data_IF_493075760676
#
_entry.id   IF_493075760676
#
_cell.length_a   1.000
_cell.length_b   1.000
_cell.length_c   1.000
_cell.angle_alpha   90.00
_cell.angle_beta   90.00
_cell.angle_gamma   90.00
#
_symmetry.space_group_name_H-M   'P 1'
#
loop_
_entity.id
_entity.type
_entity.pdbx_description
1 polymer ?
#
# COMPACT_ATOMS: atom_id res chain seq x y z
N UNK A 1 -32.84 13.57 4.39
CA UNK A 1 -31.59 12.79 3.82
C UNK A 1 -30.13 13.09 4.82
N UNK A 2 -30.04 14.43 4.94
CA UNK A 2 -28.82 15.17 5.16
C UNK A 2 -28.08 14.39 6.50
N UNK A 3 -29.34 14.20 7.51
CA UNK A 3 -28.98 13.87 9.05
C UNK A 3 -29.05 12.22 9.32
N UNK A 4 -29.17 11.39 8.21
CA UNK A 4 -28.70 10.20 8.06
C UNK A 4 -27.65 10.14 7.47
N UNK A 5 -27.34 10.58 6.36
CA UNK A 5 -25.77 10.65 6.02
C UNK A 5 -25.16 11.28 6.76
N UNK A 6 -25.40 12.61 7.58
CA UNK A 6 -24.26 12.73 8.55
C UNK A 6 -24.21 11.54 9.75
N UNK A 7 -24.86 10.71 10.27
CA UNK A 7 -24.81 10.02 11.17
C UNK A 7 -24.21 8.73 10.64
N UNK A 8 -23.99 8.65 9.68
CA UNK A 8 -24.02 7.26 8.49
C UNK A 8 -22.50 7.85 8.71
N UNK A 9 -22.05 8.87 8.34
CA UNK A 9 -20.39 9.06 8.32
C UNK A 9 -20.03 9.28 9.65
N UNK A 10 -20.72 9.95 10.80
CA UNK A 10 -20.24 9.31 12.37
C UNK A 10 -20.13 7.83 12.99
N UNK A 11 -21.12 7.51 12.80
CA UNK A 11 -20.95 5.86 13.11
C UNK A 11 -20.23 5.51 12.39
N UNK A 12 -19.20 5.31 11.03
CA UNK A 12 -18.37 4.91 10.37
C UNK A 12 -16.82 5.09 11.37
N UNK A 13 -16.72 6.76 11.86
CA UNK A 13 -15.83 6.64 12.46
C UNK A 13 -16.10 6.67 14.10
N UNK A 14 -17.17 6.28 14.41
CA UNK A 14 -17.11 5.81 16.01
C UNK A 14 -17.02 4.27 16.65
N UNK A 15 -16.30 4.38 17.55
CA UNK A 15 -15.64 3.01 17.78
C UNK A 15 -13.99 2.75 17.13
N UNK A 16 -13.27 3.84 16.79
CA UNK A 16 -11.97 3.90 16.58
C UNK A 16 -11.38 3.87 17.84
N UNK A 17 -10.17 3.41 18.17
CA UNK A 17 -9.89 3.39 19.60
C UNK A 17 -8.77 5.09 19.23
N UNK A 18 -8.66 6.01 20.66
CA UNK A 18 -7.76 6.92 20.29
C UNK A 18 -6.15 6.67 19.39
N UNK A 19 -6.18 5.57 20.14
CA UNK A 19 -4.37 5.28 19.59
C UNK A 19 -4.89 4.69 18.06
N UNK A 20 -5.14 4.70 17.87
CA UNK A 20 -5.41 4.17 16.07
C UNK A 20 -5.92 5.90 15.25
N UNK A 21 -5.90 6.97 15.74
CA UNK A 21 -6.09 8.09 15.36
C UNK A 21 -4.98 8.68 15.60
N UNK A 22 -4.27 8.59 16.24
CA UNK A 22 -2.80 8.63 17.04
C UNK A 22 -1.96 8.51 15.81
N UNK A 23 -2.05 7.01 15.54
CA UNK A 23 -1.65 6.06 15.14
C UNK A 23 -1.48 7.02 13.18
N UNK A 24 -2.64 7.01 12.67
CA UNK A 24 -3.33 7.87 11.66
C UNK A 24 -2.46 9.06 11.60
N UNK A 25 -2.36 10.10 12.46
CA UNK A 25 -1.50 11.10 12.44
C UNK A 25 0.10 10.92 12.07
N UNK A 26 0.50 9.68 12.68
CA UNK A 26 1.53 9.31 12.84
C UNK A 26 2.07 9.07 11.31
N UNK A 27 1.18 8.17 10.81
CA UNK A 27 1.16 7.82 9.34
C UNK A 27 1.01 9.05 8.38
N UNK A 28 -0.05 9.89 8.43
CA UNK A 28 0.22 11.50 8.00
C UNK A 28 1.16 11.79 7.67
N UNK A 29 1.71 12.25 8.49
CA UNK A 29 2.75 12.96 8.89
C UNK A 29 4.17 11.90 7.99
N UNK A 30 4.40 10.76 8.43
CA UNK A 30 5.39 9.98 7.85
C UNK A 30 5.02 10.16 6.02
N UNK A 31 3.94 9.91 5.49
CA UNK A 31 3.48 9.79 3.93
C UNK A 31 3.80 11.37 3.43
N UNK A 32 3.45 12.14 4.14
CA UNK A 32 3.55 13.65 3.71
C UNK A 32 4.82 13.80 3.36
N UNK A 33 6.35 13.23 3.23
CA UNK A 33 6.85 13.23 3.39
C UNK A 33 7.77 12.29 2.33
N UNK A 34 6.98 11.36 1.80
CA UNK A 34 7.00 10.48 0.73
C UNK A 34 7.49 11.32 -0.75
N UNK A 35 8.31 12.28 -0.76
CA UNK A 35 8.84 12.56 -2.05
C UNK A 35 9.70 11.92 -3.03
N UNK A 36 11.02 11.81 -2.64
CA UNK A 36 12.30 11.48 -2.92
C UNK A 36 12.23 9.83 -3.74
N UNK A 37 11.14 8.89 -3.38
CA UNK A 37 11.10 7.87 -4.40
C UNK A 37 10.22 8.32 -6.03
N UNK A 38 9.41 9.45 -5.79
CA UNK A 38 8.77 9.93 -6.54
C UNK A 38 9.61 10.87 -7.93
N UNK A 39 10.26 11.59 -6.87
CA UNK A 39 11.27 12.24 -8.25
C UNK A 39 13.07 11.43 -8.12
N UNK A 40 13.27 10.08 -7.38
CA UNK A 40 14.53 9.48 -7.63
C UNK A 40 14.72 9.49 -9.00
N UNK A 41 14.24 8.79 -9.83
CA UNK A 41 14.33 9.23 -11.46
C UNK A 41 15.39 10.63 -12.24
N UNK A 42 14.32 11.74 -11.54
CA UNK A 42 14.85 13.04 -12.27
C UNK A 42 15.62 13.73 -11.29
N UNK A 43 16.17 13.41 -10.40
CA UNK A 43 17.41 13.65 -9.06
C UNK A 43 18.91 12.94 -9.97
N UNK A 44 18.39 11.82 -10.03
CA UNK A 44 19.93 10.92 -10.98
C UNK A 44 20.09 11.44 -12.26
N UNK A 45 19.13 11.85 -12.59
CA UNK A 45 19.11 12.42 -14.28
C UNK A 45 19.88 13.68 -14.00
N UNK A 46 19.59 14.65 -12.94
CA UNK A 46 20.08 16.22 -12.60
C UNK A 46 21.64 16.04 -12.35
N UNK A 47 22.05 15.01 -11.61
CA UNK A 47 22.99 15.09 -11.30
C UNK A 47 24.33 14.32 -12.07
N UNK A 48 23.78 13.73 -13.54
CA UNK A 48 24.27 14.21 -14.46
C UNK A 48 24.61 12.71 -14.80
N UNK A 49 23.39 11.91 -14.62
CA UNK A 49 23.47 9.97 -14.89
C UNK A 49 22.37 9.94 -15.62
N UNK A 50 22.57 8.90 -16.79
CA UNK A 50 21.44 8.37 -17.43
C UNK A 50 20.27 7.81 -17.31
N UNK A 51 19.20 7.98 -17.25
CA UNK A 51 17.89 7.47 -17.30
C UNK A 51 17.75 5.53 -17.07
N UNK A 52 19.05 5.01 -17.71
CA UNK A 52 19.27 3.89 -17.48
C UNK A 52 19.65 3.40 -16.32
N UNK A 53 20.58 4.40 -16.03
CA UNK A 53 21.08 4.00 -14.29
C UNK A 53 20.36 4.51 -13.39
N UNK A 54 19.09 5.64 -13.63
CA UNK A 54 18.37 5.80 -12.88
C UNK A 54 17.56 4.46 -12.30
N UNK A 55 16.98 3.85 -13.78
CA UNK A 55 16.07 3.17 -13.04
C UNK A 55 16.77 1.97 -12.75
N UNK A 56 18.11 1.73 -12.85
CA UNK A 56 18.55 0.19 -11.78
C UNK A 56 18.78 0.67 -10.64
N UNK A 57 18.69 2.27 -10.05
CA UNK A 57 18.80 2.71 -8.41
C UNK A 57 17.14 2.28 -7.84
N UNK A 58 16.51 2.40 -9.04
CA UNK A 58 14.89 2.49 -8.52
C UNK A 58 14.35 0.55 -8.57
N UNK A 59 15.38 -0.07 -9.41
CA UNK A 59 15.31 -1.55 -9.16
C UNK A 59 15.95 -1.76 -8.07
N UNK A 60 17.27 -1.51 -7.35
CA UNK A 60 17.76 -1.43 -6.24
C UNK A 60 17.17 -1.16 -4.78
N UNK A 61 16.32 0.28 -5.33
CA UNK A 61 15.09 0.68 -4.15
C UNK A 61 13.92 -1.18 -3.93
N UNK A 62 13.77 -1.55 -5.25
CA UNK A 62 12.92 -2.60 -5.11
C UNK A 62 13.36 -4.16 -4.11
N UNK A 63 14.20 -4.02 -4.65
CA UNK A 63 15.34 -5.45 -3.94
C UNK A 63 15.48 -5.20 -2.38
N UNK A 64 15.99 -4.06 -1.93
CA UNK A 64 16.21 -3.67 -0.60
C UNK A 64 14.74 -3.67 0.34
N UNK A 65 13.83 -3.24 -0.72
CA UNK A 65 12.42 -3.09 -0.18
C UNK A 65 11.84 -4.86 0.34
N UNK A 66 11.86 -5.69 -0.30
CA UNK A 66 11.25 -6.74 -0.25
C UNK A 66 12.48 -7.63 0.68
N UNK A 67 13.37 -7.11 0.67
CA UNK A 67 14.27 -7.73 1.68
C UNK A 67 13.59 -7.22 3.09
N UNK A 68 13.66 -5.82 3.29
CA UNK A 68 13.51 -5.23 4.67
C UNK A 68 11.72 -5.87 4.64
N UNK A 69 10.94 -5.96 4.14
CA UNK A 69 9.85 -6.47 4.34
C UNK A 69 9.60 -7.76 5.14
N UNK A 70 10.36 -9.03 4.39
CA UNK A 70 10.64 -9.70 5.38
C UNK A 70 10.99 -10.12 6.59
N UNK A 71 12.69 -9.16 6.80
CA UNK A 71 13.05 -8.66 7.74
C UNK A 71 12.23 -8.36 8.80
N UNK A 72 11.88 -7.09 8.60
CA UNK A 72 10.81 -6.59 9.75
C UNK A 72 9.84 -7.27 10.14
N UNK A 73 9.01 -8.27 9.23
CA UNK A 73 8.07 -8.82 9.43
C UNK A 73 8.70 -9.83 10.98
N UNK A 74 9.96 -10.48 10.64
CA UNK A 74 10.81 -11.48 11.72
C UNK A 74 11.28 -10.35 13.07
N UNK A 75 11.30 -9.03 12.99
CA UNK A 75 11.94 -8.03 14.00
C UNK A 75 11.01 -7.74 14.81
N UNK A 76 9.50 -7.50 13.90
CA UNK A 76 8.81 -7.08 14.53
C UNK A 76 8.07 -8.15 15.55
N UNK A 77 8.14 -9.66 14.87
CA UNK A 77 7.99 -10.69 15.82
C UNK A 77 8.69 -10.91 17.20
N UNK A 78 10.27 -10.50 17.02
CA UNK A 78 10.99 -10.86 17.54
C UNK A 78 11.21 -9.49 18.81
N UNK A 79 11.06 -8.62 18.19
CA UNK A 79 11.95 -7.17 19.31
C UNK A 79 10.61 -6.41 19.85
N UNK A 80 9.23 -6.11 18.95
CA UNK A 80 7.89 -5.96 19.16
C UNK A 80 7.68 -5.17 18.45
N UNK A 81 6.59 -4.72 17.68
CA UNK A 81 6.14 -3.69 16.57
C UNK A 81 6.44 -2.17 16.57
N UNK A 82 6.36 -1.81 18.41
CA UNK A 82 6.74 -0.95 18.64
C UNK A 82 8.12 0.01 18.32
N UNK A 83 8.89 -0.67 18.79
CA UNK A 83 10.59 -0.72 18.77
C UNK A 83 10.82 -0.85 17.05
N UNK A 84 10.09 -1.55 16.39
CA UNK A 84 10.53 -1.85 15.43
C UNK A 84 10.08 -0.87 14.18
N UNK A 85 8.66 0.16 14.68
CA UNK A 85 8.43 1.30 13.96
C UNK A 85 9.22 2.00 13.72
N UNK A 86 9.36 2.55 15.78
CA UNK A 86 10.84 3.81 15.84
C UNK A 86 11.68 3.93 15.19
N UNK A 87 12.71 2.42 15.23
CA UNK A 87 13.93 2.36 14.75
C UNK A 87 13.49 2.43 13.02
N UNK A 88 12.69 1.99 12.85
CA UNK A 88 12.60 1.82 11.01
C UNK A 88 12.62 3.11 10.49
N UNK A 89 11.90 4.12 11.17
CA UNK A 89 11.34 5.33 11.14
C UNK A 89 12.30 6.51 11.82
N UNK A 90 13.08 6.17 12.18
CA UNK A 90 14.34 6.83 12.34
C UNK A 90 15.02 6.97 11.80
N UNK A 91 15.71 5.28 11.80
CA UNK A 91 16.91 5.13 10.54
C UNK A 91 16.71 5.94 9.19
N UNK A 92 15.20 5.27 8.92
CA UNK A 92 14.60 5.99 7.92
C UNK A 92 14.80 6.95 7.21
N UNK A 93 14.61 7.95 8.17
CA UNK A 93 14.85 9.52 8.66
C UNK A 93 16.77 9.98 8.50
N UNK A 94 17.35 9.20 9.05
CA UNK A 94 18.98 9.86 8.86
C UNK A 94 19.04 9.05 7.42
N UNK A 95 18.83 8.09 6.78
CA UNK A 95 19.21 7.73 5.78
C UNK A 95 18.61 8.61 4.62
N UNK A 96 17.23 8.55 4.40
CA UNK A 96 17.15 9.80 3.66
C UNK A 96 18.11 11.21 3.61
N UNK A 97 18.23 11.62 5.04
CA UNK A 97 19.13 12.99 5.06
C UNK A 97 21.07 12.53 4.14
N UNK A 98 21.11 11.36 4.76
CA UNK A 98 22.45 10.93 4.23
C UNK A 98 22.15 10.51 2.48
N UNK A 99 21.48 10.07 2.26
CA UNK A 99 21.32 9.56 0.63
C UNK A 99 21.50 11.27 0.24
N UNK A 100 20.96 12.19 0.42
CA UNK A 100 21.03 13.50 -0.12
C UNK A 100 22.43 14.07 -0.38
N UNK A 101 23.27 13.32 0.45
CA UNK A 101 24.90 14.02 0.31
C UNK A 101 25.63 13.14 -0.19
N UNK A 102 24.75 11.80 -0.79
CA UNK A 102 25.87 11.01 -1.77
C UNK A 102 25.90 11.49 -2.89
N UNK A 103 27.81 11.29 -3.78
CA UNK A 103 27.69 11.79 -4.90
C UNK A 103 28.15 10.71 -6.16
N UNK A 104 28.52 9.73 -5.83
CA UNK A 104 29.03 8.38 -6.47
C UNK A 104 28.15 7.76 -6.27
N UNK A 105 27.77 7.13 -8.16
CA UNK A 105 26.33 6.29 -8.17
C UNK A 105 26.44 5.03 -7.05
N UNK A 106 27.45 4.65 -6.63
CA UNK A 106 27.70 3.29 -6.07
C UNK A 106 27.41 3.30 -4.64
N UNK A 107 27.81 4.41 -4.23
CA UNK A 107 27.35 4.98 -2.83
C UNK A 107 25.99 5.23 -2.95
N UNK A 108 25.23 6.21 -3.79
CA UNK A 108 23.78 6.25 -4.09
C UNK A 108 22.90 5.13 -4.08
N UNK A 109 23.63 3.56 -5.05
CA UNK A 109 23.09 2.87 -4.82
C UNK A 109 23.05 1.84 -3.34
N UNK A 110 24.14 1.52 -3.00
CA UNK A 110 24.24 1.30 -1.42
C UNK A 110 23.27 1.76 -0.27
N UNK A 111 23.65 3.23 -0.11
CA UNK A 111 22.76 4.19 0.56
C UNK A 111 20.96 3.85 0.32
N UNK A 112 20.82 3.72 -1.05
CA UNK A 112 19.01 3.36 -1.66
C UNK A 112 18.79 2.25 -1.11
N UNK A 113 19.73 0.95 -1.11
CA UNK A 113 19.80 -0.09 -0.92
C UNK A 113 18.87 -0.42 0.46
N UNK A 114 19.85 0.46 1.50
CA UNK A 114 19.65 0.12 2.95
C UNK A 114 18.40 0.88 3.68
N UNK A 115 18.36 2.36 2.68
CA UNK A 115 17.43 3.29 2.80
C UNK A 115 15.77 2.38 2.59
N UNK A 116 15.56 1.37 1.70
CA UNK A 116 14.39 1.32 1.28
C UNK A 116 14.17 -0.18 2.31
N UNK A 117 15.62 -0.95 2.77
CA UNK A 117 15.49 -2.31 3.46
C UNK A 117 14.63 -1.29 4.82
N UNK A 118 15.45 -0.64 5.52
CA UNK A 118 14.68 -0.55 6.62
C UNK A 118 13.35 0.35 6.94
N UNK A 119 13.02 1.27 5.61
CA UNK A 119 11.82 1.74 5.85
C UNK A 119 10.83 0.74 5.56
N UNK A 120 11.06 -0.44 4.58
CA UNK A 120 9.99 -1.15 4.32
C UNK A 120 9.70 -2.33 5.34
N UNK A 121 10.57 -2.50 6.19
CA UNK A 121 10.59 -2.53 7.44
C UNK A 121 9.31 -2.01 8.82
N UNK A 122 9.06 -1.39 8.26
CA UNK A 122 7.92 -0.23 8.80
C UNK A 122 6.40 -0.88 8.42
N UNK A 123 6.46 -1.01 7.54
CA UNK A 123 4.84 -1.99 6.95
C UNK A 123 4.61 -3.06 7.68
N UNK A 124 5.13 -3.74 8.00
CA UNK A 124 4.70 -5.32 8.75
C UNK A 124 4.62 -4.78 10.33
N UNK A 125 5.55 -4.40 10.79
CA UNK A 125 5.53 -3.57 12.02
C UNK A 125 4.13 -2.52 12.51
N UNK A 126 3.84 -1.89 11.29
CA UNK A 126 2.74 -1.00 11.33
C UNK A 126 1.33 -1.75 11.34
N UNK A 127 1.42 -2.84 10.37
CA UNK A 127 0.15 -4.00 10.09
C UNK A 127 -0.33 -4.74 11.84
N UNK A 128 1.38 -4.77 12.25
CA UNK A 128 0.90 -5.41 13.79
C UNK A 128 0.18 -4.25 14.57
N UNK A 129 0.83 -3.14 14.70
CA UNK A 129 0.49 -1.88 15.66
C UNK A 129 -1.49 -1.72 15.43
N UNK A 130 -1.70 -1.77 13.81
CA UNK A 130 -2.90 -1.86 14.18
C UNK A 130 -3.99 -2.62 14.24
N UNK A 131 -3.52 -3.81 14.10
CA UNK A 131 -4.22 -4.94 14.86
C UNK A 131 -4.12 -5.07 16.27
N UNK A 132 -3.12 -4.51 16.97
CA UNK A 132 -2.88 -4.48 18.58
C UNK A 132 -3.94 -3.38 18.99
N UNK A 133 -3.61 -2.03 18.09
CA UNK A 133 -4.93 -1.24 18.43
C UNK A 133 -6.15 -0.92 17.95
N UNK A 134 -6.72 -2.17 17.40
CA UNK A 134 -8.08 -2.60 17.16
C UNK A 134 -8.65 -3.62 17.65
N UNK A 135 -10.06 -3.47 17.59
CA UNK A 135 -10.73 -4.97 18.08
C UNK A 135 -10.86 -5.71 16.67
N UNK A 136 -11.57 -6.72 16.63
CA UNK A 136 -12.23 -8.02 15.87
C UNK A 136 -13.23 -7.17 14.93
N UNK A 137 -13.82 -6.59 15.59
CA UNK A 137 -15.24 -5.66 15.18
C UNK A 137 -14.81 -4.43 14.44
N UNK A 138 -13.85 -3.35 14.54
CA UNK A 138 -13.64 -2.25 13.94
C UNK A 138 -11.81 -2.74 13.28
N UNK A 139 -11.44 -3.85 13.30
CA UNK A 139 -10.18 -3.74 12.35
C UNK A 139 -10.08 -3.53 10.83
N UNK A 140 -10.96 -3.86 10.21
CA UNK A 140 -11.23 -2.91 8.68
C UNK A 140 -10.90 -1.61 8.65
N UNK A 141 -12.01 -1.24 9.95
CA UNK A 141 -12.24 0.32 9.88
C UNK A 141 -10.87 1.07 10.28
N UNK A 142 -9.93 0.40 11.08
CA UNK A 142 -8.84 0.61 11.66
C UNK A 142 -7.89 0.25 10.37
N UNK A 143 -7.65 -0.50 9.27
CA UNK A 143 -7.12 -0.37 8.37
C UNK A 143 -7.11 1.19 7.40
N UNK A 144 -8.65 0.75 7.17
CA UNK A 144 -8.83 2.54 6.02
C UNK A 144 -8.93 3.63 6.66
N UNK A 145 -8.94 4.14 8.37
CA UNK A 145 -8.72 5.49 8.69
C UNK A 145 -6.45 5.47 8.44
N UNK A 146 -6.04 4.18 8.64
CA UNK A 146 -4.62 4.37 8.51
C UNK A 146 -4.84 5.04 6.53
N UNK A 147 -5.34 3.64 5.45
CA UNK A 147 -5.09 3.96 4.58
C UNK A 147 -5.51 5.54 4.01
N UNK A 148 -6.76 5.71 4.29
CA UNK A 148 -6.84 7.46 4.08
C UNK A 148 -5.70 8.61 4.60
N UNK A 149 -5.08 8.27 5.69
CA UNK A 149 -3.85 9.03 6.40
C UNK A 149 -2.80 8.95 5.15
N UNK A 150 -2.21 7.49 4.32
CA UNK A 150 -1.35 7.24 3.93
C UNK A 150 -1.78 8.20 2.40
N UNK A 151 -3.27 8.12 1.68
CA UNK A 151 -3.21 8.41 0.24
C UNK A 151 -3.29 10.34 0.78
N UNK A 152 -3.98 10.45 2.13
CA UNK A 152 -3.58 12.39 1.94
C UNK A 152 -2.00 12.49 2.10
N UNK A 153 -1.37 11.84 2.73
CA UNK A 153 -0.08 11.99 2.85
C UNK A 153 0.72 12.26 1.43
N UNK A 154 0.22 10.84 0.53
CA UNK A 154 0.80 11.47 -1.03
C UNK A 154 0.67 12.53 -1.48
N UNK A 155 -0.86 12.74 -1.10
CA UNK A 155 -1.47 13.53 -1.87
C UNK A 155 -0.30 15.22 -1.82
N UNK A 156 -0.09 15.41 -0.84
CA UNK A 156 0.08 16.36 0.12
C UNK A 156 1.94 16.20 -0.17
N UNK A 157 2.76 15.27 -0.15
CA UNK A 157 4.05 14.76 -0.36
C UNK A 157 4.02 14.82 -1.81
N UNK A 158 3.00 14.43 -2.69
CA UNK A 158 3.38 15.06 -4.20
C UNK A 158 3.35 16.29 -4.48
N UNK A 159 1.95 17.16 -4.14
CA UNK A 159 2.46 18.44 -4.20
C UNK A 159 3.84 18.95 -3.83
N UNK A 160 4.19 18.86 -2.39
CA UNK A 160 5.25 19.92 -1.80
C UNK A 160 6.60 19.43 -2.45
N UNK A 161 6.82 17.89 -2.83
CA UNK A 161 7.62 17.20 -3.54
C UNK A 161 8.32 18.12 -5.35
N UNK A 162 6.69 18.18 -6.04
CA UNK A 162 7.04 19.07 -7.06
C UNK A 162 7.68 20.42 -6.80
N UNK A 163 7.23 21.32 -5.53
CA UNK A 163 6.81 22.47 -5.47
C UNK A 163 8.64 22.93 -4.79
N UNK A 164 9.14 21.65 -4.47
CA UNK A 164 10.71 21.18 -3.40
C UNK A 164 11.60 21.57 -4.77
N UNK A 165 11.73 20.27 -5.41
CA UNK A 165 12.19 19.99 -6.38
C UNK A 165 12.54 21.05 -7.63
N UNK A 166 11.09 22.33 -7.47
CA UNK A 166 11.62 23.06 -8.87
C UNK A 166 12.80 24.01 -8.27
N UNK A 167 12.55 24.37 -6.70
CA UNK A 167 14.11 24.57 -6.41
C UNK A 167 15.15 24.02 -6.09
N UNK A 168 15.44 23.10 -5.36
CA UNK A 168 16.55 22.24 -5.04
C UNK A 168 16.12 20.83 -4.88
N UNK A 169 16.69 19.62 -5.22
CA UNK A 169 15.99 18.11 -5.34
C UNK A 169 16.36 17.77 -3.88
N UNK A 170 17.76 18.98 -3.79
CA UNK A 170 18.55 18.02 -2.09
C UNK A 170 17.47 18.11 -0.81
N UNK A 171 16.20 19.65 -1.11
CA UNK A 171 14.92 19.58 -0.21
C UNK A 171 14.33 18.84 0.11
N UNK A 172 14.13 17.91 -0.81
CA UNK A 172 13.65 16.16 -0.95
C UNK A 172 13.92 15.29 -0.08
N UNK A 173 15.20 14.97 0.46
CA UNK A 173 15.79 14.41 0.94
C UNK A 173 15.92 15.18 2.82
N UNK A 174 16.09 16.26 2.81
CA UNK A 174 16.23 16.96 4.07
C UNK A 174 14.27 17.10 4.54
N UNK A 175 13.64 16.79 3.32
CA UNK A 175 11.67 17.05 4.12
C UNK A 175 11.39 15.64 4.33
N UNK A 176 12.20 14.28 3.45
CA UNK A 176 11.48 13.15 3.35
C UNK A 176 12.22 12.40 5.03
N UNK A 177 13.45 13.13 4.91
CA UNK A 177 14.41 12.50 6.50
C UNK A 177 13.53 13.67 7.55
N UNK A 178 13.19 14.39 7.57
CA UNK A 178 12.64 15.15 8.70
C UNK A 178 11.49 14.96 9.13
N UNK A 179 10.52 14.26 8.38
CA UNK A 179 9.24 13.81 7.98
C UNK A 179 8.95 12.26 8.89
N UNK A 180 10.44 12.00 8.72
CA UNK A 180 10.63 10.67 9.19
C UNK A 180 10.54 10.52 10.56
N UNK A 181 11.44 11.12 10.90
CA UNK A 181 12.47 11.69 12.09
C UNK A 181 11.27 12.29 12.85
N UNK A 182 10.61 13.17 12.56
CA UNK A 182 9.40 13.68 13.32
C UNK A 182 8.22 12.59 13.82
N UNK A 183 7.92 11.47 12.94
CA UNK A 183 6.99 10.50 12.95
C UNK A 183 7.23 9.25 13.75
N UNK A 184 9.08 9.33 13.96
CA UNK A 184 9.46 8.46 14.97
C UNK A 184 9.25 9.55 16.41
N UNK A 185 9.35 10.27 16.77
CA UNK A 185 9.37 11.31 17.70
C UNK A 185 7.71 11.16 17.99
N UNK A 186 6.93 11.40 17.26
CA UNK A 186 5.37 11.51 17.42
C UNK A 186 4.83 10.35 18.06
N UNK A 187 5.43 8.79 17.59
CA UNK A 187 5.17 7.96 17.60
C UNK A 187 5.25 7.47 19.33
N UNK A 188 6.41 8.00 20.14
CA UNK A 188 7.20 7.66 21.25
C UNK A 188 5.95 9.04 22.17
N UNK A 189 6.18 9.94 21.53
CA UNK A 189 4.98 10.89 22.15
C UNK A 189 3.53 10.66 22.81
N UNK A 190 3.28 10.07 21.47
CA UNK A 190 1.80 10.38 21.20
C UNK A 190 1.06 8.40 21.65
N UNK A 191 1.62 7.30 21.60
CA UNK A 191 1.70 6.24 21.61
C UNK A 191 2.45 5.34 22.85
N UNK A 192 1.55 4.99 23.39
CA UNK A 192 2.62 3.77 24.99
C UNK A 192 3.16 2.65 24.25
N UNK A 193 4.34 2.94 24.67
CA UNK A 193 5.49 1.81 24.61
C UNK A 193 4.44 0.63 25.02
N UNK A 194 4.85 -0.15 24.18
CA UNK A 194 4.33 -1.58 24.68
C UNK A 194 5.46 -2.18 24.26
N UNK A 195 6.27 -2.67 25.46
CA UNK A 195 6.90 -4.12 25.77
C UNK A 195 6.23 -5.62 25.24
N UNK A 196 7.48 -6.55 24.82
CA UNK A 196 7.21 -7.24 24.47
C UNK A 196 6.38 -8.41 25.42
N UNK A 197 6.83 -8.19 26.58
CA UNK A 197 5.91 -9.01 27.79
C UNK A 197 4.49 -8.58 27.48
N UNK A 198 4.02 -7.26 27.46
CA UNK A 198 2.79 -6.69 27.37
C UNK A 198 1.88 -7.92 25.92
N UNK A 199 2.89 -7.71 24.76
CA UNK A 199 2.30 -8.12 23.45
C UNK A 199 1.73 -9.42 23.78
N UNK A 200 3.11 -10.54 23.91
CA UNK A 200 2.90 -11.56 25.04
C UNK A 200 1.72 -12.60 25.82
N UNK A 201 1.90 -11.29 26.95
CA UNK A 201 1.06 -11.32 28.35
C UNK A 201 -0.68 -11.27 27.56
N UNK A 202 -1.06 -10.36 26.56
CA UNK A 202 -1.90 -10.08 26.13
C UNK A 202 -2.79 -11.48 25.36
N UNK A 203 -1.65 -11.94 24.44
CA UNK A 203 -1.83 -13.30 23.60
C UNK A 203 -1.98 -14.58 24.87
N UNK A 204 -1.64 -14.40 26.05
CA UNK A 204 -2.09 -15.74 27.09
C UNK A 204 -3.62 -16.28 26.59
N UNK A 205 -3.36 -17.46 25.72
CA UNK A 205 -4.31 -18.36 25.41
C UNK A 205 -4.64 -18.99 26.99
N UNK A 206 -5.87 -18.76 27.65
CA UNK A 206 -6.55 -19.85 28.59
C UNK A 206 -5.68 -20.82 27.87
N UNK A 207 -5.09 -21.85 29.03
CA UNK A 207 -4.88 -23.39 28.37
C UNK A 207 -4.32 -23.91 26.51
N UNK A 208 -3.00 -24.25 27.13
CA UNK A 208 -2.23 -24.66 26.31
C UNK A 208 -1.02 -24.08 25.72
N UNK A 209 0.25 -24.28 25.75
CA UNK A 209 1.58 -23.84 24.83
C UNK A 209 1.12 -24.28 23.36
N UNK A 210 0.12 -23.79 22.73
CA UNK A 210 -0.35 -24.09 20.96
C UNK A 210 1.01 -23.53 20.70
N UNK A 211 1.97 -24.22 20.16
CA UNK A 211 3.23 -24.14 18.64
C UNK A 211 2.84 -23.16 18.04
N UNK A 212 3.55 -21.69 18.21
CA UNK A 212 2.60 -20.64 16.92
C UNK A 212 3.10 -21.23 16.11
N UNK A 213 2.44 -21.64 14.79
CA UNK A 213 2.78 -22.35 13.57
C UNK A 213 3.49 -21.07 13.01
N UNK A 214 4.51 -21.16 12.34
CA UNK A 214 5.20 -20.57 11.07
C UNK A 214 4.47 -19.57 10.00
N UNK A 215 4.33 -18.85 9.44
CA UNK A 215 3.41 -18.15 8.67
C UNK A 215 3.19 -18.92 7.33
N UNK A 216 4.37 -19.78 6.51
CA UNK A 216 5.05 -20.60 5.81
C UNK A 216 4.09 -21.95 5.81
N UNK A 217 3.53 -22.56 6.95
CA UNK A 217 3.11 -23.35 7.05
C UNK A 217 1.65 -23.56 7.06
N UNK A 218 1.09 -22.43 6.96
CA UNK A 218 -0.19 -22.01 6.73
C UNK A 218 -0.49 -22.33 5.04
N UNK A 219 -0.86 -23.38 4.50
CA UNK A 219 -1.09 -23.59 3.17
C UNK A 219 -2.63 -22.28 2.17
N UNK A 220 -3.23 -22.23 3.67
CA UNK A 220 -4.72 -21.47 2.85
C UNK A 220 -4.02 -20.09 2.67
N UNK A 221 -2.85 -19.39 3.60
CA UNK A 221 -2.66 -18.37 3.84
C UNK A 221 -1.77 -17.40 2.23
N UNK A 222 -0.87 -19.31 2.07
CA UNK A 222 0.28 -18.91 0.78
C UNK A 222 -0.75 -18.81 0.15
N UNK A 223 -1.61 -19.56 -0.21
CA UNK A 223 -2.70 -19.59 -1.80
C UNK A 223 -3.59 -18.11 -1.83
N UNK A 224 -3.73 -17.38 -0.48
CA UNK A 224 -4.03 -15.94 -0.49
C UNK A 224 -2.83 -15.16 -0.85
N UNK A 225 -1.80 -15.25 -0.62
CA UNK A 225 -0.37 -14.67 -1.37
C UNK A 225 -0.19 -14.52 -2.50
N UNK A 226 -0.64 -15.97 -3.08
CA UNK A 226 -0.54 -16.09 -4.73
C UNK A 226 -1.89 -15.66 -5.34
N UNK A 227 -3.30 -15.13 -4.65
CA UNK A 227 -3.95 -14.41 -5.76
C UNK A 227 -3.74 -13.37 -5.00
N UNK A 228 -2.87 -12.65 -4.15
CA UNK A 228 -2.78 -11.21 -3.91
C UNK A 228 -2.01 -10.78 -3.94
N UNK A 229 -0.17 -11.64 -5.07
CA UNK A 229 0.27 -11.01 -5.75
C UNK A 229 -0.45 -11.16 -7.04
N UNK A 230 -1.08 -11.42 -7.76
CA UNK A 230 -2.07 -12.04 -9.41
C UNK A 230 -3.03 -10.36 -8.96
N UNK A 231 -3.64 -9.94 -8.16
CA UNK A 231 -4.72 -8.60 -7.47
C UNK A 231 -3.51 -7.70 -8.17
N UNK A 232 -2.79 -8.02 -6.89
CA UNK A 232 -1.65 -6.43 -6.73
C UNK A 232 -0.88 -6.08 -8.45
N UNK A 233 -0.24 -7.04 -8.88
CA UNK A 233 -0.03 -6.85 -10.14
C UNK A 233 -1.36 -6.13 -11.37
N UNK A 234 -2.52 -6.26 -11.56
CA UNK A 234 -3.15 -6.07 -11.60
C UNK A 234 -3.69 -4.61 -11.09
N UNK A 235 -3.77 -4.50 -9.88
CA UNK A 235 -3.99 -2.91 -9.79
C UNK A 235 -2.84 -2.16 -9.72
N UNK A 236 -1.46 -2.74 -9.90
CA UNK A 236 -0.16 -1.33 -10.58
C UNK A 236 -0.20 -0.54 -11.94
N UNK A 237 -1.26 -1.51 -12.83
CA UNK A 237 -1.64 -1.28 -13.60
C UNK A 237 -1.96 0.21 -13.55
N UNK A 238 -3.00 0.80 -12.81
CA UNK A 238 -3.30 2.23 -12.39
C UNK A 238 -2.27 3.36 -12.42
N UNK A 239 -0.75 3.05 -11.85
CA UNK A 239 0.23 3.79 -12.18
C UNK A 239 0.94 3.95 -12.97
N UNK A 240 0.90 2.34 -13.69
CA UNK A 240 1.61 2.52 -15.80
C UNK A 240 1.53 2.65 -16.27
N UNK A 241 0.42 1.68 -17.01
CA UNK A 241 -0.12 1.18 -18.12
C UNK A 241 -1.31 2.06 -18.41
N UNK A 242 -2.66 2.67 -17.28
CA UNK A 242 -3.66 2.98 -17.49
C UNK A 242 -3.55 4.73 -17.78
N UNK A 243 -2.36 5.50 -17.04
CA UNK A 243 -2.31 6.88 -17.61
C UNK A 243 -1.28 6.50 -18.72
N UNK A 244 -0.41 6.14 -19.45
CA UNK A 244 0.08 5.90 -20.97
C UNK A 244 -1.06 5.76 -21.72
N UNK A 245 -1.95 4.23 -21.76
CA UNK A 245 -3.39 4.40 -22.33
C UNK A 245 -3.97 5.36 -22.58
N UNK A 246 -3.92 6.19 -21.56
CA UNK A 246 -5.39 7.46 -21.45
C UNK A 246 -4.62 8.79 -22.52
N UNK A 247 -3.11 8.64 -22.37
CA UNK A 247 -2.07 9.81 -23.04
C UNK A 247 -2.23 8.98 -24.38
N UNK A 248 -1.89 8.03 -24.70
CA UNK A 248 -0.92 7.10 -26.24
C UNK A 248 -3.17 6.88 -26.68
N UNK A 249 -3.75 6.11 -26.36
CA UNK A 249 -4.36 5.35 -26.52
C UNK A 249 -5.69 5.85 -26.84
N UNK A 250 -6.02 6.85 -25.56
CA UNK A 250 -7.57 7.87 -25.55
C UNK A 250 -6.88 9.42 -25.71
N UNK A 251 -5.62 9.92 -26.25
CA UNK A 251 -5.44 10.88 -26.48
C UNK A 251 -5.94 11.80 -25.52
N UNK A 252 -6.13 11.36 -24.25
CA UNK A 252 -6.46 12.63 -22.98
C UNK A 252 -4.56 13.55 -22.43
N UNK A 253 -5.10 14.58 -22.38
CA UNK A 253 -3.86 15.31 -22.18
C UNK A 253 -3.27 14.98 -20.39
N UNK A 254 -2.60 15.24 -20.54
CA UNK A 254 -1.87 15.01 -18.71
C UNK A 254 -2.51 15.55 -17.72
N UNK A 255 -3.31 17.01 -17.77
CA UNK A 255 -4.08 17.09 -16.75
C UNK A 255 -5.06 16.98 -16.21
N UNK A 256 -5.69 16.19 -17.37
CA UNK A 256 -6.86 15.31 -16.91
C UNK A 256 -7.00 13.98 -16.70
N UNK A 257 -5.67 13.58 -16.44
CA UNK A 257 -4.55 12.15 -16.37
C UNK A 257 -4.87 12.12 -14.82
N UNK A 258 -4.08 13.37 -14.51
CA UNK A 258 -3.90 14.05 -13.26
C UNK A 258 -5.09 14.20 -12.74
N UNK A 259 -6.58 14.65 -13.07
CA UNK A 259 -7.34 14.82 -12.43
C UNK A 259 -8.25 13.59 -12.03
N UNK A 260 -8.25 12.47 -13.22
CA UNK A 260 -8.91 11.06 -12.71
C UNK A 260 -8.00 10.59 -11.82
N UNK A 261 -7.17 10.65 -11.74
CA UNK A 261 -5.92 10.41 -10.32
C UNK A 261 -6.68 10.63 -9.24
N UNK A 262 -6.73 11.97 -9.00
CA UNK A 262 -6.74 13.00 -8.01
C UNK A 262 -8.64 12.50 -7.34
N UNK A 263 -9.09 12.29 -8.45
CA UNK A 263 -10.88 11.56 -8.16
C UNK A 263 -10.43 10.57 -7.84
N UNK A 264 -9.89 9.57 -7.94
CA UNK A 264 -9.76 8.20 -7.15
C UNK A 264 -9.20 8.37 -5.62
N UNK A 265 -8.57 9.10 -5.59
CA UNK A 265 -7.88 9.49 -4.48
C UNK A 265 -8.87 10.17 -3.32
N UNK A 266 -9.60 11.31 -3.97
CA UNK A 266 -11.04 11.70 -3.36
C UNK A 266 -11.96 10.61 -3.35
N UNK A 267 -12.49 10.14 -3.95
CA UNK A 267 -13.66 8.99 -3.66
C UNK A 267 -13.20 8.22 -2.40
N UNK A 268 -12.10 7.84 -2.49
CA UNK A 268 -11.56 6.73 -1.51
C UNK A 268 -11.68 7.30 -0.07
N UNK A 269 -10.90 8.98 -0.23
CA UNK A 269 -11.05 9.38 1.21
C UNK A 269 -12.85 9.89 1.64
N UNK A 270 -13.41 10.08 0.70
CA UNK A 270 -14.87 10.19 1.17
C UNK A 270 -15.50 9.25 1.17
N UNK A 271 -15.39 7.76 0.49
CA UNK A 271 -16.35 6.85 0.29
C UNK A 271 -16.25 5.73 1.34
N UNK A 272 -14.52 5.38 1.31
CA UNK A 272 -14.28 4.10 1.61
C UNK A 272 -14.48 3.98 3.37
N UNK A 273 -14.59 4.75 3.86
CA UNK A 273 -14.97 4.33 5.45
C UNK A 273 -16.06 4.21 6.03
N UNK A 274 -17.22 4.88 5.02
CA UNK A 274 -18.68 4.42 4.83
C UNK A 274 -19.12 3.35 4.36
N UNK A 275 -18.39 2.66 3.19
CA UNK A 275 -18.46 1.59 2.66
C UNK A 275 -18.15 0.17 3.45
N UNK A 276 -16.71 0.46 4.26
CA UNK A 276 -16.14 -0.30 5.00
C UNK A 276 -17.12 -0.79 6.35
N UNK A 277 -17.53 0.53 6.79
CA UNK A 277 -18.53 -0.05 7.84
C UNK A 277 -19.80 -0.37 7.34
N UNK A 278 -20.34 -0.52 6.56
CA UNK A 278 -21.69 -1.06 5.95
C UNK A 278 -21.16 -2.57 5.45
N UNK A 279 -20.08 -2.98 4.75
CA UNK A 279 -19.80 -4.35 4.49
C UNK A 279 -18.93 -5.10 5.44
N UNK A 280 -18.73 -4.65 6.58
CA UNK A 280 -17.57 -5.14 7.46
C UNK A 280 -19.21 -6.24 8.46
N UNK A 281 -18.65 -7.63 8.74
CA UNK A 281 -19.32 -8.42 8.84
C UNK A 281 -21.05 -9.28 8.36
N UNK A 282 -21.02 -8.45 7.72
CA UNK A 282 -21.88 -9.10 6.82
C UNK A 282 -21.92 -10.32 5.75
N UNK A 283 -20.39 -10.46 5.13
CA UNK A 283 -20.35 -11.18 4.03
C UNK A 283 -18.76 -11.75 4.31
N UNK A 284 -18.28 -12.97 4.27
CA UNK A 284 -17.08 -12.93 4.70
C UNK A 284 -15.57 -12.50 3.48
N UNK A 285 -14.86 -12.25 4.17
CA UNK A 285 -13.43 -11.27 3.41
C UNK A 285 -13.62 -11.52 2.07
N UNK A 286 -13.19 -13.32 1.71
CA UNK A 286 -12.63 -14.10 0.48
C UNK A 286 -13.69 -13.05 -0.27
N UNK A 287 -15.23 -13.15 -0.49
CA UNK A 287 -16.06 -12.97 -1.15
C UNK A 287 -16.19 -11.43 -1.33
N UNK A 288 -15.86 -10.56 -0.43
CA UNK A 288 -15.71 -9.32 -0.60
C UNK A 288 -14.88 -8.81 -2.04
N UNK A 289 -13.25 -9.63 -1.66
CA UNK A 289 -12.37 -9.47 -2.26
C UNK A 289 -12.27 -9.86 -3.73
N UNK A 290 -13.68 -11.29 -3.77
CA UNK A 290 -13.61 -11.57 -5.01
C UNK A 290 -14.45 -10.63 -6.29
N UNK A 291 -15.51 -10.21 -4.97
CA UNK A 291 -16.68 -9.01 -5.83
C UNK A 291 -15.65 -7.93 -5.87
N UNK A 292 -15.24 -7.41 -5.59
CA UNK A 292 -14.21 -6.23 -6.04
C UNK A 292 -13.13 -6.52 -7.07
N UNK A 293 -12.69 -8.10 -6.80
CA UNK A 293 -11.19 -8.32 -8.07
C UNK A 293 -12.39 -8.64 -9.30
N UNK A 294 -14.05 -8.79 -9.51
CA UNK A 294 -14.56 -8.85 -10.41
C UNK A 294 -14.75 -7.15 -11.11
N UNK A 295 -15.08 -6.28 -10.14
CA UNK A 295 -15.38 -5.21 -10.51
C UNK A 295 -13.60 -4.53 -10.90
N UNK A 296 -12.52 -4.70 -10.73
CA UNK A 296 -11.32 -4.85 -11.27
C UNK A 296 -11.34 -5.18 -13.00
N UNK A 297 -11.50 -6.31 -13.16
CA UNK A 297 -11.84 -6.96 -14.28
C UNK A 297 -12.46 -6.30 -15.25
N UNK A 298 -13.61 -6.12 -15.08
CA UNK A 298 -14.89 -4.83 -15.82
C UNK A 298 -14.24 -3.43 -16.03
N UNK A 299 -13.44 -3.17 -15.08
CA UNK A 299 -12.61 -1.50 -15.35
C UNK A 299 -11.73 -1.68 -16.68
N UNK A 300 -11.09 -2.92 -16.55
CA UNK A 300 -10.00 -2.89 -17.62
C UNK A 300 -10.99 -3.54 -18.90
N UNK A 301 -11.87 -4.39 -19.10
CA UNK A 301 -12.78 -4.29 -20.26
C UNK A 301 -13.29 -3.55 -20.92
N UNK A 302 -13.55 -2.32 -19.55
CA UNK A 302 -14.62 -1.31 -20.61
C UNK A 302 -13.25 -0.18 -21.14
N UNK A 303 -12.31 -0.21 -20.99
CA UNK A 303 -10.96 0.00 -21.94
C UNK A 303 -11.02 -0.29 -23.06
N UNK A 304 -11.75 -1.49 -23.46
CA UNK A 304 -11.90 -1.89 -24.99
C UNK A 304 -12.79 -1.49 -25.76
N UNK A 305 -14.15 -0.84 -25.07
CA UNK A 305 -15.08 -0.31 -25.50
C UNK A 305 -14.84 1.00 -26.94
N UNK A 306 -15.36 0.50 -27.83
CA UNK A 306 -14.66 2.09 -28.80
C UNK A 306 -15.70 2.80 -29.26
N UNK A 307 -17.20 2.21 -28.97
CA UNK A 307 -18.71 2.91 -29.26
C UNK A 307 -18.59 4.39 -28.16
N UNK A 308 -17.71 4.02 -27.30
CA UNK A 308 -18.15 5.63 -26.28
C UNK A 308 -17.10 6.71 -26.05
N UNK A 309 -17.16 8.12 -26.14
CA UNK A 309 -16.39 9.27 -25.64
C UNK A 309 -15.03 8.50 -25.11
N UNK A 310 -13.71 8.79 -25.84
CA UNK A 310 -12.38 8.45 -24.79
C UNK A 310 -12.70 8.74 -23.22
N UNK A 311 -12.45 9.75 -23.06
CA UNK A 311 -12.91 10.93 -21.25
C UNK A 311 -14.18 10.11 -21.17
N UNK A 312 -14.97 9.94 -21.64
CA UNK A 312 -15.97 9.36 -20.61
C UNK A 312 -15.59 7.17 -20.51
N UNK A 313 -14.85 6.51 -21.13
CA UNK A 313 -14.46 5.44 -21.07
C UNK A 313 -13.37 5.45 -19.62
N UNK A 314 -12.40 6.61 -20.28
CA UNK A 314 -11.40 6.92 -18.96
C UNK A 314 -12.16 7.13 -17.31
N UNK A 315 -13.00 7.77 -17.25
CA UNK A 315 -13.58 8.21 -15.98
C UNK A 315 -14.84 6.86 -15.52
N UNK A 316 -15.25 6.15 -16.47
CA UNK A 316 -16.21 4.70 -16.09
C UNK A 316 -15.33 4.10 -15.38
N UNK A 317 -14.00 3.60 -16.29
CA UNK A 317 -13.24 2.64 -15.79
C UNK A 317 -12.44 3.17 -14.33
N UNK A 318 -11.69 4.51 -14.34
CA UNK A 318 -11.56 5.03 -13.26
C UNK A 318 -12.23 4.79 -11.62
N UNK A 319 -13.50 4.73 -11.84
CA UNK A 319 -14.47 4.91 -11.20
C UNK A 319 -14.64 3.49 -10.88
N UNK A 320 -15.28 2.55 -11.65
CA UNK A 320 -15.03 0.84 -11.41
C UNK A 320 -13.69 0.66 -10.25
N UNK A 321 -12.57 0.95 -11.18
CA UNK A 321 -11.28 0.65 -10.58
C UNK A 321 -11.00 1.00 -9.08
N UNK A 322 -11.74 2.17 -9.10
CA UNK A 322 -11.36 3.22 -7.28
C UNK A 322 -12.70 1.90 -6.50
N UNK A 323 -14.19 1.59 -7.12
CA UNK A 323 -14.82 1.07 -6.04
C UNK A 323 -13.95 -0.44 -5.85
N UNK A 324 -13.58 -1.12 -6.91
CA UNK A 324 -12.48 -2.36 -6.79
C UNK A 324 -11.55 -2.53 -5.78
N UNK A 325 -11.07 -1.36 -5.38
CA UNK A 325 -9.75 -0.97 -4.67
C UNK A 325 -10.91 -0.42 -3.26
N UNK A 326 -11.74 -0.07 -2.74
CA UNK A 326 -12.49 -0.04 -1.66
C UNK A 326 -13.21 -1.24 -1.28
N UNK A 327 -13.48 -2.18 -2.00
CA UNK A 327 -14.09 -3.23 -1.71
C UNK A 327 -13.10 -4.71 -1.41
N UNK A 328 -11.55 -4.38 -2.15
CA UNK A 328 -10.73 -5.46 -2.08
C UNK A 328 -10.14 -4.66 -0.76
N UNK A 329 -9.34 -3.82 -1.08
CA UNK A 329 -7.91 -3.74 -0.09
C UNK A 329 -7.94 -3.86 1.59
N UNK A 330 -9.14 -3.12 2.10
CA UNK A 330 -9.32 -3.20 3.70
C UNK A 330 -9.71 -4.67 3.95
N UNK A 331 -10.25 -5.37 3.52
CA UNK A 331 -10.59 -6.42 3.62
C UNK A 331 -9.66 -7.50 3.29
N UNK A 332 -8.37 -7.31 2.63
CA UNK A 332 -7.30 -8.25 2.63
C UNK A 332 -6.46 -8.02 4.03
N UNK A 333 -6.21 -7.03 4.15
CA UNK A 333 -5.83 -6.86 5.71
C UNK A 333 -6.34 -7.62 6.86
N UNK A 334 -7.50 -7.19 6.86
CA UNK A 334 -8.29 -8.07 7.95
C UNK A 334 -8.63 -9.12 7.66
N UNK A 335 -7.91 -9.93 6.65
CA UNK A 335 -7.97 -11.61 6.33
C UNK A 335 -7.19 -11.96 7.14
N UNK A 336 -5.81 -11.48 6.58
CA UNK A 336 -4.46 -11.92 6.35
C UNK A 336 -3.85 -12.17 8.22
N UNK A 337 -4.81 -10.45 9.05
CA UNK A 337 -4.41 -10.60 10.09
C UNK A 337 -5.95 -11.74 11.00
N UNK A 338 -6.74 -11.73 10.87
CA UNK A 338 -7.52 -12.73 11.40
C UNK A 338 -7.16 -14.15 11.36
N UNK A 339 -6.02 -14.52 10.37
CA UNK A 339 -5.62 -15.79 9.99
C UNK A 339 -4.08 -15.79 10.98
N UNK A 340 -3.81 -14.72 11.41
CA UNK A 340 -2.32 -14.59 12.48
C UNK A 340 -3.24 -15.01 13.93
N UNK A 341 -1.79 -15.20 14.69
CA UNK A 341 -1.88 -15.39 15.92
C UNK A 341 -0.95 -13.83 16.34
N UNK A 342 -0.90 -13.61 17.72
CA UNK A 342 -0.61 -12.38 18.14
C UNK A 342 1.61 -12.53 17.89
N UNK A 343 1.91 -13.96 18.12
CA UNK A 343 3.26 -14.38 18.31
C UNK A 343 3.97 -14.65 17.00
N UNK A 344 2.97 -14.44 15.54
CA UNK A 344 4.03 -14.26 14.36
C UNK A 344 3.21 -13.51 13.16
N UNK A 345 1.86 -12.48 14.21
CA UNK A 345 1.42 -11.57 13.37
C UNK A 345 2.23 -10.57 12.11
N UNK A 346 3.79 -10.56 12.44
CA UNK A 346 4.72 -9.88 12.09
C UNK A 346 5.24 -10.51 10.48
N UNK A 347 4.97 -11.98 10.90
CA UNK A 347 5.51 -12.63 9.57
C UNK A 347 4.16 -12.72 8.56
N UNK A 348 2.96 -12.86 8.84
CA UNK A 348 1.62 -12.66 8.10
C UNK A 348 2.24 -11.48 7.53
N UNK A 349 2.15 -10.55 8.18
CA UNK A 349 2.37 -9.02 7.04
C UNK A 349 3.92 -8.40 6.50
N UNK A 350 4.86 -9.46 6.99
CA UNK A 350 6.11 -9.46 6.11
C UNK A 350 5.66 -10.22 4.86
N UNK A 351 4.93 -11.37 4.54
CA UNK A 351 4.45 -11.83 3.28
C UNK A 351 4.03 -10.70 2.53
N UNK A 352 2.97 -10.41 3.22
CA UNK A 352 1.67 -9.72 2.46
C UNK A 352 2.46 -8.16 2.06
N UNK A 353 3.44 -7.68 2.64
CA UNK A 353 4.26 -6.61 2.10
C UNK A 353 4.95 -7.09 1.01
N UNK A 354 5.43 -8.31 1.01
CA UNK A 354 6.62 -8.78 0.44
C UNK A 354 6.14 -9.21 -1.12
N UNK A 355 4.31 -9.66 -0.65
CA UNK A 355 3.70 -9.95 -2.48
C UNK A 355 2.86 -8.09 -3.11
N UNK A 356 3.41 -7.51 -1.83
CA UNK A 356 2.56 -5.96 -2.71
C UNK A 356 4.16 -5.67 -3.73
N UNK A 357 5.55 -5.60 -2.35
CA UNK A 357 6.64 -5.03 -3.42
C UNK A 357 6.78 -6.05 -4.49
N UNK A 358 6.35 -7.55 -4.65
CA UNK A 358 7.16 -7.91 -5.80
C UNK A 358 5.56 -7.68 -6.64
N UNK A 359 4.55 -8.01 -6.71
CA UNK A 359 3.11 -7.53 -7.58
C UNK A 359 3.60 -6.06 -8.30
N UNK A 360 4.31 -5.19 -7.23
CA UNK A 360 4.69 -3.80 -8.19
C UNK A 360 6.30 -4.00 -9.34
N UNK A 361 6.64 -4.81 -8.83
CA UNK A 361 7.66 -5.32 -9.78
C UNK A 361 7.02 -5.35 -11.23
N UNK A 362 6.69 -6.99 -10.69
CA UNK A 362 6.08 -7.53 -12.13
C UNK A 362 5.08 -6.74 -13.32
N UNK A 363 4.24 -6.01 -11.69
CA UNK A 363 3.42 -5.26 -12.97
C UNK A 363 3.78 -4.25 -13.80
N UNK A 364 4.46 -3.25 -12.87
CA UNK A 364 5.09 -2.14 -14.18
C UNK A 364 5.89 -2.37 -14.86
N UNK A 365 6.55 -3.45 -15.02
CA UNK A 365 7.43 -4.26 -15.92
C UNK A 365 6.70 -5.08 -16.99
N UNK A 366 5.84 -5.73 -16.49
CA UNK A 366 5.57 -7.20 -17.59
C UNK A 366 4.34 -6.61 -18.46
N UNK A 367 3.40 -5.28 -17.24
CA UNK A 367 2.59 -4.25 -18.20
C UNK A 367 2.66 -3.97 -19.24
N UNK A 368 3.70 -2.92 -18.95
CA UNK A 368 4.15 -1.95 -19.89
C UNK A 368 4.90 -2.78 -21.09
N UNK A 369 5.64 -4.41 -21.37
CA UNK A 369 6.15 -4.60 -22.04
C UNK A 369 4.99 -5.51 -22.99
N UNK A 370 4.19 -5.90 -22.23
CA UNK A 370 2.70 -6.49 -23.03
C UNK A 370 2.24 -5.38 -23.76
N UNK A 371 2.20 -4.25 -23.54
CA UNK A 371 1.52 -3.31 -24.28
C UNK A 371 2.37 -2.96 -25.48
N UNK A 372 3.40 -2.49 -25.31
CA UNK A 372 4.40 -2.57 -26.38
C UNK A 372 4.50 -3.75 -27.85
N UNK A 373 4.21 -5.01 -27.11
CA UNK A 373 4.76 -5.77 -27.77
C UNK A 373 3.12 -6.33 -28.61
N UNK A 374 2.32 -6.68 -27.73
CA UNK A 374 0.63 -6.98 -28.28
C UNK A 374 -0.67 -5.91 -28.19
N UNK A 375 0.30 -4.67 -27.99
CA UNK A 375 -0.76 -3.48 -27.47
C UNK A 375 -1.59 -3.25 -26.88
N UNK A 376 -2.47 -2.39 -26.26
CA UNK A 376 -3.38 -2.19 -25.25
C UNK A 376 -4.31 -3.01 -25.00
N UNK A 377 -5.06 -2.88 -26.20
CA UNK A 377 -5.97 -4.06 -26.21
C UNK A 377 -6.22 -5.33 -26.02
N UNK A 378 -5.42 -6.25 -26.37
CA UNK A 378 -5.02 -7.25 -25.68
C UNK A 378 -4.25 -7.23 -24.29
N UNK A 379 -3.49 -6.05 -23.63
CA UNK A 379 -3.78 -5.97 -22.63
C UNK A 379 -4.46 -5.95 -21.48
N UNK A 380 -5.51 -5.06 -22.10
CA UNK A 380 -6.70 -5.27 -21.43
C UNK A 380 -7.44 -6.62 -21.29
N UNK A 381 -7.70 -7.38 -22.27
CA UNK A 381 -8.52 -8.34 -21.83
C UNK A 381 -7.38 -9.26 -21.42
N UNK A 382 -5.79 -9.77 -21.51
CA UNK A 382 -5.50 -10.74 -20.34
C UNK A 382 -5.12 -10.00 -18.83
N UNK A 383 -5.09 -8.92 -18.36
CA UNK A 383 -5.10 -8.53 -17.13
C UNK A 383 -6.87 -8.40 -16.88
N UNK A 384 -7.82 -8.22 -17.22
CA UNK A 384 -9.11 -8.63 -16.59
C UNK A 384 -9.37 -10.09 -16.84
N UNK A 385 -8.92 -10.68 -17.87
CA UNK A 385 -8.92 -12.41 -17.65
C UNK A 385 -8.19 -12.80 -16.30
N UNK A 386 -7.10 -12.28 -16.17
CA UNK A 386 -6.02 -12.84 -14.81
C UNK A 386 -7.01 -12.49 -13.81
N UNK A 387 -7.55 -11.10 -13.60
CA UNK A 387 -8.66 -10.53 -12.32
C UNK A 387 -9.62 -11.49 -12.25
N UNK A 388 -9.88 -12.07 -13.82
CA UNK A 388 -11.15 -12.92 -13.18
C UNK A 388 -11.06 -14.32 -12.71
N UNK A 389 -9.80 -14.97 -13.17
CA UNK A 389 -9.04 -16.27 -12.25
C UNK A 389 -8.55 -15.65 -11.05
N UNK A 390 -8.88 -14.81 -10.56
CA UNK A 390 -8.04 -14.32 -8.95
C UNK A 390 -9.19 -14.13 -8.42
N UNK A 391 -10.32 -13.73 -8.80
CA UNK A 391 -11.67 -13.95 -8.05
C UNK A 391 -12.19 -15.63 -7.93
N UNK A 392 -12.02 -16.05 -9.21
CA UNK A 392 -12.50 -17.62 -8.69
C UNK A 392 -11.36 -17.92 -7.92
N UNK A 393 -10.49 -18.07 -7.47
CA UNK A 393 -9.23 -18.79 -6.57
C UNK A 393 -9.89 -17.66 -5.57
N UNK A 394 -10.36 -16.34 -5.27
CA UNK A 394 -10.67 -15.96 -3.99
C UNK A 394 -12.03 -16.71 -3.34
N UNK A 395 -12.84 -16.87 -4.36
CA UNK A 395 -14.36 -17.52 -4.26
C UNK A 395 -13.96 -19.33 -3.73
N UNK A 396 -12.93 -20.01 -4.39
CA UNK A 396 -12.63 -21.70 -4.24
C UNK A 396 -11.97 -21.62 -2.47
N UNK A 397 -11.07 -20.34 -2.37
CA UNK A 397 -10.52 -21.09 -1.00
C UNK A 397 -11.81 -20.12 -0.36
N UNK A 398 -12.62 -19.44 -0.06
CA UNK A 398 -13.84 -19.17 0.53
C UNK A 398 -14.64 -21.01 0.64
N UNK A 399 -14.63 -21.68 -0.16
CA UNK A 399 -15.26 -22.85 -0.25
C UNK A 399 -14.85 -23.93 -0.11
N UNK A 400 -13.82 -23.96 0.53
CA UNK A 400 -12.97 -24.50 1.15
C UNK A 400 -12.68 -25.03 3.06
N UNK A 401 -13.41 -23.35 3.32
CA UNK A 401 -13.06 -22.97 4.54
C UNK A 401 -14.80 -23.21 5.17
#
# INVERSE_FOLDING_TARGET
MLSATVNLYRNAYTGLTRRMWLLAIVMLINRSGTMVLAFMTLYINHIGYSTELAGLVVGVYGTGSLIGAFIGGKISDRFGFYYTQFFSLLCGGLLFITLGQMKTYLSICVCTFFLSMVNESFRPANATAIAHYSTPQNRTQSFSIIRLAINLGWGVGGALGGFLASFNYHLLFWVDGLTNITAALLLLWLLPKVSLAQQRNLAKPTTEKQKVKPAYADKGFLYFIGLQILFATCFFQLFTTIPLYFKEGLHINEFWIGILLAMNGIIIALVEMVLVFKLEGRKPYLRLMSYGTIIMAISFFVLNIQFMHSFSIAVLSMLLMTFAEMVSMPFMNSYYISRSSEGNRGQYAGYYTMAWSLAQIIGSTAGTQVAYAIGFNNLWWTIGAICLLTAIGYHYLQAKR
#
